data_IF_046171923926
#
_entry.id   IF_046171923926
#
_cell.length_a   1.000
_cell.length_b   1.000
_cell.length_c   1.000
_cell.angle_alpha   90.00
_cell.angle_beta   90.00
_cell.angle_gamma   90.00
#
_symmetry.space_group_name_H-M   'P 1'
#
loop_
_entity.id
_entity.type
_entity.pdbx_description
1 polymer ?
#
# COMPACT_ATOMS: atom_id res chain seq x y z
N UNK A 1 -29.50 10.29 27.50
CA UNK A 1 -29.26 9.67 26.48
C UNK A 1 -28.57 9.76 24.97
N UNK A 2 -29.00 10.56 24.51
CA UNK A 2 -28.58 11.40 23.19
C UNK A 2 -27.11 11.71 23.79
N UNK A 3 -26.80 11.92 24.45
CA UNK A 3 -25.25 12.96 24.93
C UNK A 3 -24.31 11.61 24.88
N UNK A 4 -24.63 10.76 25.83
CA UNK A 4 -23.81 9.02 25.69
C UNK A 4 -23.81 8.83 25.07
N UNK A 5 -25.08 8.69 23.54
CA UNK A 5 -24.44 7.89 22.89
C UNK A 5 -23.96 8.49 21.47
N UNK A 6 -23.78 9.79 21.60
CA UNK A 6 -22.77 11.13 21.08
C UNK A 6 -21.54 10.52 21.16
N UNK A 7 -21.29 10.49 22.72
CA UNK A 7 -19.78 10.23 23.76
C UNK A 7 -19.28 8.84 22.88
N UNK A 8 -20.19 7.90 22.86
CA UNK A 8 -19.70 6.52 22.82
C UNK A 8 -19.29 6.05 20.94
N UNK A 9 -20.00 6.91 20.26
CA UNK A 9 -20.25 7.10 18.89
C UNK A 9 -18.56 8.04 18.55
N UNK A 10 -18.10 8.64 19.16
CA UNK A 10 -17.18 9.85 19.14
C UNK A 10 -15.89 8.52 19.17
N UNK A 11 -16.19 7.78 20.81
CA UNK A 11 -15.12 6.91 21.12
C UNK A 11 -14.71 6.28 19.94
N UNK A 12 -15.21 5.03 18.97
CA UNK A 12 -15.65 4.51 18.60
C UNK A 12 -14.81 4.97 17.40
N UNK A 13 -15.18 6.19 16.72
CA UNK A 13 -14.36 6.63 15.60
C UNK A 13 -13.32 6.96 15.75
N UNK A 14 -13.01 7.76 16.70
CA UNK A 14 -11.57 7.76 17.29
C UNK A 14 -10.53 6.58 17.62
N UNK A 15 -11.06 5.30 18.24
CA UNK A 15 -10.25 3.86 17.77
C UNK A 15 -10.45 3.39 16.72
N UNK A 16 -10.87 3.95 15.68
CA UNK A 16 -10.93 3.41 14.25
C UNK A 16 -10.18 4.37 13.44
N UNK A 17 -10.39 5.73 13.73
CA UNK A 17 -9.25 6.34 13.52
C UNK A 17 -7.63 6.07 13.62
N UNK A 18 -7.78 5.90 14.69
CA UNK A 18 -6.35 5.26 15.32
C UNK A 18 -5.59 4.26 14.92
N UNK A 19 -6.32 3.33 14.18
CA UNK A 19 -5.84 1.84 13.62
C UNK A 19 -6.01 2.57 11.85
N UNK A 20 -6.30 3.07 11.93
CA UNK A 20 -6.15 3.52 10.30
C UNK A 20 -4.66 4.84 10.01
N UNK A 21 -4.57 5.46 10.92
CA UNK A 21 -3.04 6.19 11.38
C UNK A 21 -1.83 5.12 11.14
N UNK A 22 -2.19 4.28 12.14
CA UNK A 22 -1.46 2.66 12.39
C UNK A 22 -0.97 1.71 10.71
N UNK A 23 -1.96 1.75 10.34
CA UNK A 23 -2.35 0.84 9.10
C UNK A 23 -1.46 1.38 8.22
N UNK A 24 -1.89 3.18 7.63
CA UNK A 24 -1.05 3.86 6.03
C UNK A 24 0.17 3.77 6.37
N UNK A 25 0.76 3.44 6.98
CA UNK A 25 2.59 3.67 7.24
C UNK A 25 2.77 2.09 7.02
N UNK A 26 2.18 1.08 7.57
CA UNK A 26 2.31 -0.21 7.25
C UNK A 26 2.32 -0.74 5.91
N UNK A 27 1.09 0.18 4.92
CA UNK A 27 0.88 -0.15 3.55
C UNK A 27 2.02 0.38 2.61
N UNK A 28 2.28 1.95 3.17
CA UNK A 28 3.66 2.60 2.34
C UNK A 28 4.72 1.84 2.33
N UNK A 29 5.12 1.32 3.29
CA UNK A 29 6.37 0.30 3.53
C UNK A 29 6.37 -0.85 2.86
N UNK A 30 5.26 -1.48 2.88
CA UNK A 30 4.55 -2.63 2.00
C UNK A 30 5.11 -2.45 0.58
N UNK A 31 4.45 -1.50 0.13
CA UNK A 31 4.89 -0.49 -1.45
C UNK A 31 6.36 -0.22 -1.95
N UNK A 32 6.77 0.15 -0.93
CA UNK A 32 8.28 0.27 -1.06
C UNK A 32 9.14 -0.85 -1.01
N UNK A 33 8.51 -1.97 -0.23
CA UNK A 33 9.36 -3.11 -0.23
C UNK A 33 8.93 -3.84 -1.71
N UNK A 34 7.53 -3.97 -2.45
CA UNK A 34 7.52 -4.12 -3.62
C UNK A 34 8.04 -3.14 -4.66
N UNK A 35 7.80 -2.00 -4.88
CA UNK A 35 9.09 -1.32 -5.44
C UNK A 35 10.48 -1.09 -5.59
N UNK A 36 11.48 -1.79 -4.35
CA UNK A 36 12.52 -2.55 -4.86
C UNK A 36 12.74 -3.64 -5.21
N UNK A 37 11.93 -4.45 -4.97
CA UNK A 37 11.44 -6.21 -5.77
C UNK A 37 11.65 -5.82 -6.79
N UNK A 38 10.47 -4.81 -7.79
CA UNK A 38 10.09 -4.71 -8.94
C UNK A 38 11.60 -4.23 -9.83
N UNK A 39 12.65 -2.95 -9.20
CA UNK A 39 13.35 -2.36 -9.34
C UNK A 39 14.57 -3.54 -9.47
N UNK A 40 14.65 -4.16 -8.74
CA UNK A 40 15.61 -5.13 -8.65
C UNK A 40 15.79 -5.97 -10.36
N UNK A 41 14.29 -6.35 -10.35
CA UNK A 41 14.30 -7.42 -11.09
C UNK A 41 14.47 -6.49 -12.88
N UNK A 42 13.81 -5.57 -12.60
CA UNK A 42 14.49 -4.76 -13.97
C UNK A 42 16.27 -4.20 -14.12
N UNK A 43 16.62 -4.34 -12.98
CA UNK A 43 18.06 -3.96 -12.73
C UNK A 43 18.97 -5.45 -13.84
N UNK A 44 18.07 -6.58 -13.03
CA UNK A 44 18.77 -7.79 -13.36
C UNK A 44 18.34 -7.78 -14.90
N UNK A 45 16.77 -8.04 -15.71
CA UNK A 45 16.81 -8.17 -16.71
C UNK A 45 17.53 -7.03 -17.71
N UNK A 46 18.32 -6.14 -17.42
CA UNK A 46 18.66 -5.33 -17.94
C UNK A 46 20.30 -5.66 -18.34
N UNK A 47 20.84 -6.29 -17.11
CA UNK A 47 21.80 -7.39 -17.33
C UNK A 47 22.36 -8.43 -18.34
N UNK A 48 21.33 -8.74 -18.49
CA UNK A 48 20.96 -10.44 -19.63
C UNK A 48 20.81 -9.29 -21.19
N UNK A 49 21.00 -8.43 -21.44
CA UNK A 49 20.74 -7.98 -22.50
C UNK A 49 22.19 -8.09 -23.54
N UNK A 50 23.16 -8.31 -23.02
CA UNK A 50 24.61 -8.84 -23.54
C UNK A 50 24.91 -10.56 -23.19
N UNK A 51 23.91 -11.11 -22.84
CA UNK A 51 23.92 -12.48 -22.71
C UNK A 51 23.20 -13.75 -23.78
N UNK A 52 23.63 -14.55 -24.35
CA UNK A 52 23.70 -14.78 -25.21
C UNK A 52 21.81 -15.74 -25.65
N UNK A 53 21.15 -15.36 -25.83
CA UNK A 53 19.91 -15.46 -26.40
C UNK A 53 19.57 -16.87 -26.57
N UNK A 54 20.05 -17.63 -26.94
CA UNK A 54 19.67 -19.41 -27.08
C UNK A 54 20.55 -20.09 -26.05
N UNK A 55 21.10 -19.39 -25.03
CA UNK A 55 21.42 -20.06 -23.76
C UNK A 55 19.99 -20.56 -22.86
N UNK A 56 19.49 -21.95 -22.86
CA UNK A 56 18.22 -21.91 -21.90
C UNK A 56 18.33 -21.62 -20.57
N UNK A 57 19.52 -20.88 -19.70
CA UNK A 57 19.49 -20.80 -18.51
C UNK A 57 18.96 -19.24 -18.48
N UNK A 58 19.96 -18.35 -19.64
CA UNK A 58 18.96 -16.74 -19.86
C UNK A 58 17.88 -17.18 -19.87
N UNK A 59 16.89 -17.71 -20.79
CA UNK A 59 15.78 -17.79 -20.97
C UNK A 59 14.51 -17.72 -19.78
N UNK A 60 15.02 -19.33 -18.84
CA UNK A 60 14.28 -19.33 -17.87
C UNK A 60 14.58 -18.34 -17.11
N UNK A 61 15.59 -17.86 -16.58
CA UNK A 61 15.88 -16.63 -15.70
C UNK A 61 15.21 -15.29 -15.87
N UNK A 62 15.32 -14.98 -17.43
CA UNK A 62 14.71 -13.97 -18.44
C UNK A 62 12.75 -13.90 -18.20
N UNK A 63 12.04 -15.13 -17.94
CA UNK A 63 11.21 -15.57 -17.49
C UNK A 63 10.44 -15.05 -16.20
N UNK A 64 11.50 -15.87 -15.48
CA UNK A 64 11.28 -15.82 -13.70
C UNK A 64 11.26 -14.19 -13.49
N UNK A 65 12.34 -13.37 -14.32
CA UNK A 65 12.12 -11.80 -13.70
C UNK A 65 10.77 -11.40 -14.38
N UNK A 66 10.04 -11.66 -15.83
CA UNK A 66 9.43 -11.52 -16.01
C UNK A 66 8.00 -11.56 -15.24
N UNK A 67 7.58 -12.95 -14.51
CA UNK A 67 6.78 -13.36 -13.21
C UNK A 67 7.19 -12.50 -12.12
N UNK A 68 8.26 -11.97 -12.25
CA UNK A 68 8.40 -11.36 -10.62
C UNK A 68 7.75 -9.70 -11.07
N UNK A 69 8.09 -9.21 -12.01
CA UNK A 69 7.79 -8.08 -12.73
C UNK A 69 6.14 -7.88 -12.19
N UNK A 70 5.32 -9.21 -13.18
CA UNK A 70 4.04 -9.16 -13.26
C UNK A 70 3.07 -9.11 -11.68
N UNK A 71 4.13 -9.91 -11.00
CA UNK A 71 3.48 -9.67 -9.47
C UNK A 71 3.35 -9.14 -8.96
N UNK A 72 4.37 -8.08 -8.95
CA UNK A 72 4.87 -6.54 -8.21
C UNK A 72 4.05 -5.72 -9.05
N UNK A 73 3.69 -5.87 -10.03
CA UNK A 73 2.32 -4.57 -10.50
C UNK A 73 1.14 -4.93 -9.81
N UNK A 74 0.75 -6.36 -9.88
CA UNK A 74 -0.54 -6.44 -9.40
C UNK A 74 -0.50 -6.28 -7.78
N UNK A 75 0.94 -6.71 -7.29
CA UNK A 75 0.42 -6.40 -5.62
C UNK A 75 0.67 -4.59 -5.39
N UNK A 76 1.51 -4.04 -6.79
CA UNK A 76 1.26 -2.59 -6.24
C UNK A 76 -0.03 -1.84 -6.15
N UNK A 77 -0.83 -2.25 -7.15
CA UNK A 77 -2.06 -2.35 -7.40
C UNK A 77 -3.24 -2.87 -6.35
N UNK A 78 -2.77 -3.54 -5.97
CA UNK A 78 -3.52 -3.85 -4.88
C UNK A 78 -3.13 -2.72 -3.17
N UNK A 79 -1.98 -2.62 -2.87
CA UNK A 79 -1.69 -1.82 -1.85
C UNK A 79 -2.07 -0.07 -2.34
N UNK A 80 -2.08 -0.12 -3.35
CA UNK A 80 -2.49 1.40 -3.73
C UNK A 80 -4.09 1.54 -3.56
N UNK A 81 -4.51 0.41 -3.93
CA UNK A 81 -6.41 0.45 -3.70
C UNK A 81 -6.68 0.19 -2.14
N UNK A 82 -5.40 -0.25 -1.47
CA UNK A 82 -6.21 -0.60 0.19
C UNK A 82 -5.72 1.03 1.04
N UNK A 83 -4.47 1.81 0.37
CA UNK A 83 -4.19 2.71 0.53
C UNK A 83 -5.13 4.03 0.14
N UNK A 84 -5.93 4.17 -0.79
CA UNK A 84 -6.82 5.04 -1.24
C UNK A 84 -7.82 4.77 -0.22
N UNK A 85 -8.25 3.17 0.16
CA UNK A 85 -9.47 3.35 0.43
C UNK A 85 -9.51 3.69 2.23
N UNK A 86 -8.07 3.24 2.53
CA UNK A 86 -8.25 4.05 3.68
C UNK A 86 -7.90 5.29 4.31
N UNK A 87 -7.37 6.22 2.93
CA UNK A 87 -7.24 7.53 2.87
C UNK A 87 -8.70 7.82 3.06
N UNK A 88 -9.72 7.84 2.44
CA UNK A 88 -10.73 8.51 1.87
C UNK A 88 -11.53 8.03 3.20
N UNK A 89 -11.57 6.45 4.03
CA UNK A 89 -12.20 6.19 5.47
C UNK A 89 -11.52 7.67 6.31
N UNK A 90 -10.22 7.10 6.48
CA UNK A 90 -9.55 8.43 7.70
C UNK A 90 -9.91 9.55 7.07
N UNK A 91 -10.11 10.17 6.18
CA UNK A 91 -10.78 11.69 5.81
C UNK A 91 -12.31 11.78 5.61
N UNK A 92 -13.11 10.89 6.18
CA UNK A 92 -14.44 10.47 6.25
C UNK A 92 -14.40 10.76 7.75
N UNK A 93 -13.88 10.04 8.46
CA UNK A 93 -13.92 10.10 9.98
C UNK A 93 -13.64 11.79 10.64
N UNK A 94 -12.57 12.22 9.81
CA UNK A 94 -12.21 13.44 9.86
C UNK A 94 -13.27 14.28 9.97
N UNK A 95 -14.04 14.27 9.10
CA UNK A 95 -15.30 15.08 8.50
C UNK A 95 -16.36 14.84 9.65
N UNK A 96 -16.27 14.12 9.76
CA UNK A 96 -17.62 13.65 10.74
C UNK A 96 -17.34 14.06 12.18
N UNK A 97 -16.36 13.43 12.65
CA UNK A 97 -15.46 13.57 14.23
C UNK A 97 -15.59 15.06 14.23
N UNK A 98 -16.29 15.29 15.61
CA UNK A 98 -16.30 17.08 15.87
C UNK A 98 -15.00 17.38 16.96
N UNK A 99 -14.21 16.35 17.05
CA UNK A 99 -12.85 16.32 18.65
C UNK A 99 -12.12 16.37 17.04
N UNK A 100 -12.15 15.66 16.29
CA UNK A 100 -10.91 15.79 14.85
C UNK A 100 -10.57 17.17 14.62
N UNK A 101 -12.06 17.56 13.93
CA UNK A 101 -11.88 18.58 13.62
C UNK A 101 -11.59 19.81 14.22
N UNK A 102 -11.52 19.96 15.59
CA UNK A 102 -11.49 21.04 16.62
C UNK A 102 -9.77 20.93 16.74
N UNK A 103 -8.97 19.83 16.32
CA UNK A 103 -7.89 19.24 16.48
C UNK A 103 -7.01 19.78 15.18
N UNK A 104 -7.26 19.96 14.49
CA UNK A 104 -7.07 20.68 13.29
C UNK A 104 -7.13 21.67 12.91
N UNK A 105 -8.02 22.42 13.99
CA UNK A 105 -7.66 23.98 13.38
C UNK A 105 -6.84 25.03 14.50
#
# INVERSE_FOLDING_TARGET
MELLMNTQKECQQLEVYGEYLKKIPELLKQLETVEKMYQKAVLEEAMLKDKPLDNHSVQLYAERLHRIKEQCEIRSADIRQQCTLILELKSQIEAESSVLRALQS
#
